data_IF_001850425699
#
_entry.id   IF_001850425699
#
_cell.length_a   1.000
_cell.length_b   1.000
_cell.length_c   1.000
_cell.angle_alpha   90.00
_cell.angle_beta   90.00
_cell.angle_gamma   90.00
#
_symmetry.space_group_name_H-M   'P 1'
#
loop_
_entity.id
_entity.type
_entity.pdbx_description
1 polymer ?
#
# COMPACT_ATOMS: atom_id res chain seq x y z
N UNK A 1 -28.23 12.25 -26.04
CA UNK A 1 -27.84 12.17 -24.17
C UNK A 1 -26.20 12.07 -24.25
N UNK A 2 -25.35 13.45 -24.13
CA UNK A 2 -24.23 13.34 -24.00
C UNK A 2 -23.60 12.51 -22.72
N UNK A 3 -23.08 11.47 -22.85
CA UNK A 3 -22.73 10.76 -21.90
C UNK A 3 -22.09 11.59 -21.03
N UNK A 4 -22.58 11.34 -19.66
CA UNK A 4 -21.25 12.39 -18.78
C UNK A 4 -20.23 11.69 -18.28
N UNK A 5 -19.08 12.55 -18.72
CA UNK A 5 -17.53 11.84 -18.57
C UNK A 5 -17.74 11.42 -17.16
N UNK A 6 -16.65 10.01 -17.16
CA UNK A 6 -16.80 9.13 -15.65
C UNK A 6 -15.62 10.52 -14.78
N UNK A 7 -16.21 10.91 -13.68
CA UNK A 7 -15.13 11.72 -12.86
C UNK A 7 -13.16 10.77 -12.71
N UNK A 8 -12.43 11.49 -12.88
CA UNK A 8 -11.06 11.13 -12.56
C UNK A 8 -10.65 11.38 -11.22
N UNK A 9 -10.34 10.76 -10.59
CA UNK A 9 -9.97 10.73 -9.11
C UNK A 9 -8.71 11.35 -8.94
N UNK A 10 -8.04 11.19 -9.72
CA UNK A 10 -6.75 12.35 -9.71
C UNK A 10 -7.00 13.91 -10.01
N UNK A 11 -8.31 14.15 -10.05
CA UNK A 11 -9.02 15.73 -10.06
C UNK A 11 -9.17 15.65 -8.85
N UNK A 12 -9.43 14.61 -8.24
CA UNK A 12 -10.04 14.85 -6.71
C UNK A 12 -8.33 14.98 -6.01
N UNK A 13 -7.66 14.62 -6.31
CA UNK A 13 -6.47 14.64 -5.45
C UNK A 13 -5.85 16.11 -5.93
N UNK A 14 -5.72 16.51 -6.68
CA UNK A 14 -5.35 17.57 -7.37
C UNK A 14 -5.83 18.73 -6.53
N UNK A 15 -7.26 18.72 -6.14
CA UNK A 15 -8.41 19.80 -5.81
C UNK A 15 -8.48 19.69 -4.15
N UNK A 16 -7.73 18.50 -3.65
CA UNK A 16 -7.56 18.09 -2.36
C UNK A 16 -6.29 18.94 -2.06
N UNK A 17 -5.29 18.50 -2.52
CA UNK A 17 -3.73 19.34 -2.52
C UNK A 17 -4.05 20.46 -2.40
N UNK A 18 -4.36 21.36 -3.55
CA UNK A 18 -4.29 22.69 -3.82
C UNK A 18 -5.19 23.58 -2.40
N UNK A 19 -6.09 22.93 -1.66
CA UNK A 19 -6.54 23.67 -0.72
C UNK A 19 -6.21 24.08 0.73
N UNK A 20 -6.44 25.39 0.88
CA UNK A 20 -5.67 25.61 2.59
C UNK A 20 -6.50 24.70 3.46
N UNK A 21 -5.43 24.63 4.58
CA UNK A 21 -5.55 23.71 5.77
C UNK A 21 -6.90 23.75 6.19
N UNK A 22 -7.42 22.19 6.88
CA UNK A 22 -8.68 23.05 7.41
C UNK A 22 -9.74 22.49 6.76
N UNK A 23 -10.34 23.17 5.63
CA UNK A 23 -10.96 23.24 5.04
C UNK A 23 -11.10 22.27 3.90
N UNK A 24 -10.56 21.61 3.43
CA UNK A 24 -10.56 20.64 2.28
C UNK A 24 -11.58 19.32 2.63
N UNK A 25 -11.94 19.27 3.63
CA UNK A 25 -12.15 17.93 3.72
C UNK A 25 -13.75 18.12 3.74
N UNK A 26 -14.81 19.53 4.35
CA UNK A 26 -15.93 20.01 4.21
C UNK A 26 -15.76 20.40 2.55
N UNK A 27 -14.63 21.22 2.02
CA UNK A 27 -15.13 21.86 0.69
C UNK A 27 -14.52 21.10 -0.41
N UNK A 28 -13.95 20.25 -0.49
CA UNK A 28 -13.69 19.43 -1.51
C UNK A 28 -14.23 17.70 -1.43
N UNK A 29 -13.48 17.06 -0.25
CA UNK A 29 -14.14 15.47 0.07
C UNK A 29 -15.31 15.77 0.21
N UNK A 30 -16.08 15.92 1.03
CA UNK A 30 -17.53 15.76 1.33
C UNK A 30 -18.17 16.13 -0.20
N UNK A 31 -18.45 17.49 -1.05
CA UNK A 31 -18.48 17.62 -2.21
C UNK A 31 -18.57 16.47 -3.25
N UNK A 32 -17.45 15.42 -3.33
CA UNK A 32 -16.48 14.58 -4.09
C UNK A 32 -17.19 13.17 -4.06
N UNK A 33 -17.83 12.90 -2.73
CA UNK A 33 -18.27 11.74 -2.18
C UNK A 33 -19.57 11.02 -3.47
N UNK A 34 -20.47 12.00 -4.11
CA UNK A 34 -21.15 11.64 -5.26
C UNK A 34 -20.39 11.16 -6.34
N UNK A 35 -19.29 12.04 -7.07
CA UNK A 35 -18.33 11.21 -7.94
C UNK A 35 -17.61 10.57 -7.61
N UNK A 36 -16.77 9.84 -6.82
CA UNK A 36 -16.42 8.95 -6.12
C UNK A 36 -17.34 7.72 -6.02
N UNK A 37 -18.51 7.74 -5.84
CA UNK A 37 -19.30 6.63 -6.08
C UNK A 37 -19.94 6.22 -7.21
N UNK A 38 -19.76 6.88 -7.84
CA UNK A 38 -20.05 7.00 -9.58
C UNK A 38 -18.88 5.77 -10.10
N UNK A 39 -17.83 6.61 -9.61
CA UNK A 39 -16.71 5.76 -10.33
C UNK A 39 -16.39 4.10 -9.53
N UNK A 40 -16.57 4.45 -8.25
CA UNK A 40 -16.11 2.52 -7.24
C UNK A 40 -17.54 1.88 -8.33
N UNK A 41 -18.78 2.31 -8.18
CA UNK A 41 -19.79 1.49 -9.03
C UNK A 41 -18.72 1.02 -10.38
N UNK A 42 -18.32 1.17 -11.02
CA UNK A 42 -17.53 1.01 -12.28
C UNK A 42 -16.73 0.45 -11.64
N UNK A 43 -15.80 0.02 -10.42
CA UNK A 43 -14.80 -0.40 -10.24
C UNK A 43 -15.07 -1.79 -8.82
N UNK A 44 -17.12 -1.92 -9.18
CA UNK A 44 -17.39 -2.82 -8.45
C UNK A 44 -16.64 -4.32 -8.44
N UNK A 45 -16.39 -4.52 -9.61
CA UNK A 45 -15.81 -5.84 -9.84
C UNK A 45 -14.90 -6.59 -9.12
N UNK A 46 -13.79 -5.29 -8.75
CA UNK A 46 -12.71 -5.30 -8.33
C UNK A 46 -12.65 -5.72 -6.74
N UNK A 47 -13.68 -5.52 -6.21
CA UNK A 47 -14.50 -6.34 -5.02
C UNK A 47 -13.95 -7.64 -4.61
N UNK A 48 -14.25 -8.82 -5.60
CA UNK A 48 -13.44 -9.51 -5.48
C UNK A 48 -12.33 -9.99 -6.26
N UNK A 49 -11.58 -11.48 -5.77
CA UNK A 49 -10.28 -11.96 -6.73
C UNK A 49 -11.14 -12.09 -8.13
N UNK A 50 -10.49 -11.58 -9.21
CA UNK A 50 -10.63 -12.29 -10.53
C UNK A 50 -10.45 -13.79 -10.47
N UNK A 51 -11.63 -14.60 -10.70
CA UNK A 51 -11.62 -16.16 -10.79
C UNK A 51 -12.20 -16.61 -11.83
N UNK A 52 -12.24 -17.94 -11.80
CA UNK A 52 -13.10 -18.50 -12.94
C UNK A 52 -14.72 -18.29 -12.72
N UNK A 53 -15.28 -18.19 -11.26
CA UNK A 53 -16.17 -17.41 -10.71
C UNK A 53 -16.68 -16.07 -10.89
N UNK A 54 -16.07 -15.26 -11.12
CA UNK A 54 -15.49 -13.85 -10.61
C UNK A 54 -14.80 -13.22 -12.19
N UNK A 55 -15.11 -13.81 -13.09
CA UNK A 55 -14.18 -13.33 -14.43
C UNK A 55 -14.70 -11.40 -14.71
N UNK A 56 -13.42 -10.71 -14.58
CA UNK A 56 -13.36 -9.66 -14.96
C UNK A 56 -12.45 -8.58 -15.93
N UNK A 57 -12.47 -8.22 -16.68
CA UNK A 57 -11.46 -7.86 -17.66
C UNK A 57 -10.70 -6.98 -16.58
N UNK A 58 -9.35 -6.46 -16.43
CA UNK A 58 -9.04 -5.50 -15.60
C UNK A 58 -8.20 -5.18 -16.84
N UNK A 59 -8.81 -3.47 -16.37
CA UNK A 59 -8.46 -2.28 -17.40
C UNK A 59 -7.16 -1.62 -16.32
N UNK A 60 -6.54 -1.28 -17.20
CA UNK A 60 -5.58 -0.17 -16.65
C UNK A 60 -6.21 1.65 -16.31
N UNK A 61 -6.75 1.87 -16.81
CA UNK A 61 -7.62 3.43 -16.47
C UNK A 61 -8.49 2.63 -14.82
N UNK A 62 -9.11 1.76 -14.89
CA UNK A 62 -9.39 1.37 -13.41
C UNK A 62 -8.44 1.21 -12.22
N UNK A 63 -7.29 0.39 -12.71
CA UNK A 63 -6.14 0.93 -12.05
C UNK A 63 -5.63 1.88 -11.59
N UNK A 64 -5.52 3.06 -12.32
CA UNK A 64 -5.01 4.26 -12.49
C UNK A 64 -5.66 4.81 -11.79
N UNK A 65 -7.38 4.56 -11.70
CA UNK A 65 -8.12 5.84 -10.74
C UNK A 65 -8.28 4.88 -9.31
N UNK A 66 -7.89 3.51 -8.96
CA UNK A 66 -7.76 2.72 -7.81
C UNK A 66 -6.29 3.61 -7.07
N UNK A 67 -5.51 4.01 -8.25
CA UNK A 67 -3.91 4.53 -8.02
C UNK A 67 -4.07 5.81 -7.31
N UNK A 68 -5.10 6.40 -8.11
CA UNK A 68 -5.27 7.84 -7.68
C UNK A 68 -6.21 7.67 -6.25
N UNK A 69 -7.13 7.36 -5.82
CA UNK A 69 -7.39 7.18 -4.29
C UNK A 69 -6.53 6.53 -3.56
N UNK A 70 -5.71 5.98 -3.53
CA UNK A 70 -5.02 5.42 -2.85
C UNK A 70 -3.75 6.56 -2.14
N UNK A 71 -3.30 7.67 -3.17
CA UNK A 71 -2.29 8.88 -3.14
C UNK A 71 -3.47 10.03 -2.26
N UNK A 72 -4.69 9.47 -2.63
CA UNK A 72 -5.81 10.47 -1.50
C UNK A 72 -5.29 10.18 -0.14
N UNK A 73 -5.35 8.64 -0.07
CA UNK A 73 -5.37 7.93 0.97
C UNK A 73 -4.27 8.46 2.13
N UNK A 74 -3.14 8.41 1.40
CA UNK A 74 -1.16 9.06 1.84
C UNK A 74 -1.28 10.24 2.15
N UNK A 75 -1.73 11.33 1.30
CA UNK A 75 -2.26 12.40 2.07
C UNK A 75 -3.09 12.77 3.29
N UNK A 76 -3.91 11.91 3.12
CA UNK A 76 -4.99 12.23 4.75
C UNK A 76 -4.57 11.40 5.91
N UNK A 77 -3.46 10.16 5.71
CA UNK A 77 -2.87 9.33 6.89
C UNK A 77 -2.08 10.33 7.39
N UNK A 78 -1.65 11.67 6.78
CA UNK A 78 -0.15 12.40 7.19
C UNK A 78 -0.70 13.52 8.45
N UNK A 79 -1.48 13.24 8.96
CA UNK A 79 -2.16 13.91 10.01
C UNK A 79 -2.22 13.08 11.45
N UNK A 80 -2.33 11.70 11.05
CA UNK A 80 -1.81 10.87 12.11
C UNK A 80 -0.69 10.16 12.35
N UNK A 81 0.34 11.00 11.40
CA UNK A 81 1.54 11.07 12.00
C UNK A 81 2.36 12.38 12.57
N UNK A 82 1.43 13.19 12.68
CA UNK A 82 2.09 14.29 14.03
C UNK A 82 2.37 14.18 15.24
N UNK A 83 1.52 13.19 15.66
CA UNK A 83 1.07 12.70 17.19
C UNK A 83 2.43 12.76 18.13
N UNK A 84 1.95 13.39 19.55
CA UNK A 84 3.17 13.36 20.70
C UNK A 84 3.94 11.96 20.90
N UNK A 85 2.81 10.72 20.33
CA UNK A 85 3.07 9.28 20.67
C UNK A 85 3.33 8.87 19.01
N UNK A 86 3.38 9.79 18.15
CA UNK A 86 3.81 9.15 16.20
C UNK A 86 5.79 9.32 16.93
N UNK A 87 6.27 8.00 16.67
CA UNK A 87 8.01 8.16 16.97
C UNK A 87 8.54 9.05 16.28
N UNK A 88 9.66 9.11 16.97
CA UNK A 88 10.92 10.11 17.21
C UNK A 88 11.96 10.32 16.14
N UNK A 89 11.60 9.84 14.88
CA UNK A 89 12.91 9.34 13.63
C UNK A 89 12.76 10.96 13.04
N UNK A 90 14.02 11.28 13.11
CA UNK A 90 14.33 12.80 12.33
C UNK A 90 12.92 12.49 10.95
N UNK A 91 12.79 13.38 10.43
CA UNK A 91 11.68 13.69 9.28
C UNK A 91 13.01 13.32 8.21
N UNK A 92 13.55 12.31 7.60
CA UNK A 92 14.54 11.90 6.94
C UNK A 92 14.17 13.01 5.16
N UNK A 93 12.57 12.43 4.92
CA UNK A 93 11.96 13.18 3.82
C UNK A 93 11.52 14.47 4.02
N UNK A 94 11.11 14.94 4.74
CA UNK A 94 10.64 16.92 5.29
C UNK A 94 10.73 17.93 3.94
N UNK A 95 12.37 17.83 3.70
CA UNK A 95 13.24 18.34 3.54
C UNK A 95 12.97 18.38 1.94
N UNK A 96 13.12 17.10 1.10
CA UNK A 96 13.27 16.73 -0.38
C UNK A 96 11.71 16.86 -0.85
N UNK A 97 10.76 16.21 0.57
CA UNK A 97 9.08 16.55 0.14
C UNK A 97 8.67 17.57 0.03
N UNK A 98 9.18 19.01 0.50
CA UNK A 98 8.75 20.11 0.17
C UNK A 98 9.76 20.65 -0.98
N UNK A 99 10.63 20.36 -1.62
CA UNK A 99 11.11 20.39 -2.72
C UNK A 99 10.72 19.96 -3.88
N UNK A 100 10.53 18.59 -3.82
CA UNK A 100 9.85 18.12 -4.77
C UNK A 100 8.35 18.64 -5.04
N UNK A 101 7.41 18.59 -3.62
CA UNK A 101 6.04 19.31 -4.22
C UNK A 101 6.09 20.89 -4.47
N UNK A 102 6.92 21.90 -4.34
CA UNK A 102 7.87 22.49 -4.78
C UNK A 102 7.95 22.70 -6.58
N UNK A 103 8.98 21.99 -6.87
CA UNK A 103 9.05 21.57 -8.39
C UNK A 103 7.82 21.08 -8.80
N UNK A 104 6.70 19.90 -8.56
CA UNK A 104 6.04 19.74 -9.25
C UNK A 104 4.60 19.99 -9.36
N UNK A 105 4.35 21.59 -8.60
CA UNK A 105 3.16 21.90 -8.37
C UNK A 105 2.47 21.28 -7.24
N UNK A 106 2.72 20.17 -7.01
CA UNK A 106 1.77 19.21 -5.76
C UNK A 106 2.06 20.81 -4.57
N UNK A 107 0.91 21.25 -4.64
CA UNK A 107 0.92 22.15 -3.69
C UNK A 107 1.83 22.06 -2.30
N UNK A 108 2.87 23.49 -2.50
CA UNK A 108 3.60 23.59 -1.27
C UNK A 108 2.52 24.64 -0.15
N UNK A 109 1.28 24.03 -0.14
CA UNK A 109 0.69 25.15 0.83
C UNK A 109 0.80 23.66 2.01
N UNK A 110 -0.07 24.15 3.08
CA UNK A 110 -0.04 23.13 4.23
C UNK A 110 -1.44 22.42 3.75
N UNK A 111 -1.02 20.96 4.00
CA UNK A 111 -1.79 19.87 3.20
C UNK A 111 -3.19 19.87 3.83
N UNK A 112 -4.40 20.21 3.31
CA UNK A 112 -5.61 19.69 3.51
C UNK A 112 -6.07 18.58 4.81
N UNK A 113 -5.89 19.21 5.85
CA UNK A 113 -6.10 18.21 7.07
C UNK A 113 -7.82 17.67 7.13
N UNK A 114 -7.21 16.19 7.39
CA UNK A 114 -8.90 15.55 7.37
C UNK A 114 -8.42 15.50 9.13
N UNK A 115 -9.39 15.44 10.09
CA UNK A 115 -9.23 14.70 11.21
C UNK A 115 -9.46 13.41 11.32
N UNK A 116 -8.95 12.36 12.72
CA UNK A 116 -8.80 10.58 12.29
C UNK A 116 -10.85 10.56 12.14
N UNK A 117 -11.53 11.65 12.32
CA UNK A 117 -13.16 11.39 12.26
C UNK A 117 -13.51 10.90 11.02
N UNK A 118 -12.93 12.50 10.41
CA UNK A 118 -13.40 12.81 9.36
C UNK A 118 -12.52 11.74 8.32
N UNK A 119 -11.76 11.39 8.30
CA UNK A 119 -10.98 10.12 7.57
C UNK A 119 -11.95 8.86 7.14
N UNK A 120 -12.63 8.91 8.87
CA UNK A 120 -13.03 7.13 9.19
C UNK A 120 -14.46 7.55 8.19
N UNK A 121 -15.25 8.83 8.53
CA UNK A 121 -16.25 9.39 7.96
C UNK A 121 -16.45 9.04 6.23
N UNK A 122 -15.03 9.34 5.74
CA UNK A 122 -15.04 9.72 3.65
C UNK A 122 -15.19 8.01 3.72
N UNK A 123 -14.14 7.00 4.06
CA UNK A 123 -14.03 5.63 3.55
C UNK A 123 -15.10 5.01 3.82
N UNK A 124 -15.67 5.32 4.55
CA UNK A 124 -17.49 4.97 5.24
C UNK A 124 -18.21 4.96 4.45
N UNK A 125 -18.68 6.36 4.19
CA UNK A 125 -19.44 6.49 3.00
C UNK A 125 -19.06 6.50 1.71
N UNK A 126 -17.60 5.79 1.53
CA UNK A 126 -17.34 5.37 0.05
C UNK A 126 -17.46 3.57 0.68
N UNK A 127 -17.84 3.07 1.23
CA UNK A 127 -18.30 1.78 1.22
C UNK A 127 -16.87 0.71 1.39
N UNK A 128 -16.33 1.47 2.00
CA UNK A 128 -15.31 0.18 2.96
C UNK A 128 -15.02 0.04 3.69
N UNK A 129 -14.46 -1.17 3.99
CA UNK A 129 -14.48 -2.01 5.63
C UNK A 129 -13.49 -1.28 6.36
N UNK A 130 -13.54 -0.84 7.42
CA UNK A 130 -12.14 -1.31 8.54
C UNK A 130 -11.95 -2.08 8.82
N UNK A 131 -10.89 -2.24 9.41
CA UNK A 131 -10.10 -3.55 10.17
C UNK A 131 -9.37 -3.23 11.31
N UNK A 132 -9.27 -3.77 12.48
CA UNK A 132 -8.70 -3.73 13.43
C UNK A 132 -7.97 -5.18 14.47
N UNK A 133 -7.51 -5.51 12.82
CA UNK A 133 -7.42 -7.46 13.37
C UNK A 133 -6.18 -7.26 14.51
N UNK A 134 -6.13 -7.83 15.53
CA UNK A 134 -5.00 -9.04 16.56
C UNK A 134 -5.14 -9.82 15.79
N UNK A 135 -4.03 -11.01 15.94
CA UNK A 135 -2.48 -10.06 15.76
C UNK A 135 -1.85 -9.97 14.69
N UNK A 136 -0.58 -9.50 14.44
CA UNK A 136 0.14 -9.19 13.28
C UNK A 136 -0.16 -9.85 12.34
N UNK A 137 -0.60 -9.05 10.93
CA UNK A 137 -0.80 -9.72 10.03
C UNK A 137 -0.03 -8.64 9.06
N UNK A 138 1.44 -9.36 8.37
CA UNK A 138 1.66 -8.25 7.23
C UNK A 138 0.63 -8.26 5.90
N UNK A 139 -0.08 -9.10 5.53
CA UNK A 139 -1.15 -8.62 4.36
C UNK A 139 -2.23 -7.59 4.84
N UNK A 140 -2.24 -7.76 6.52
CA UNK A 140 -3.19 -6.17 6.76
C UNK A 140 -2.61 -4.97 7.14
N UNK A 141 -1.53 -5.23 7.83
CA UNK A 141 -0.62 -4.16 8.31
C UNK A 141 0.88 -3.39 8.17
N UNK A 142 0.84 -2.27 8.32
CA UNK A 142 2.27 -1.72 7.94
C UNK A 142 3.06 -1.45 9.07
N UNK A 143 4.22 -1.82 9.18
CA UNK A 143 5.07 -1.86 10.23
C UNK A 143 5.45 -0.04 10.36
N UNK A 144 4.99 0.55 11.53
CA UNK A 144 5.36 1.70 11.81
C UNK A 144 6.35 2.54 12.34
N UNK A 145 6.12 1.33 13.77
CA UNK A 145 6.81 1.40 15.18
C UNK A 145 7.04 -0.49 15.22
N UNK A 146 8.09 -0.62 16.12
CA UNK A 146 8.68 -1.97 16.48
C UNK A 146 9.56 -1.70 18.18
N UNK A 147 8.59 -2.58 19.05
CA UNK A 147 8.69 -2.41 20.49
C UNK A 147 9.57 -4.01 20.58
N UNK A 148 11.43 -3.65 20.77
CA UNK A 148 11.82 -4.89 20.69
C UNK A 148 11.25 -5.35 22.42
N UNK A 149 10.71 -6.44 22.88
CA UNK A 149 10.64 -6.65 23.97
C UNK A 149 11.59 -8.40 24.08
N UNK A 150 13.13 -8.87 25.29
CA UNK A 150 13.67 -9.45 24.68
C UNK A 150 12.78 -10.58 25.36
N UNK A 151 11.61 -10.33 26.58
CA UNK A 151 11.10 -11.41 27.43
C UNK A 151 9.86 -12.18 26.48
N UNK A 152 9.93 -11.49 25.37
CA UNK A 152 8.34 -12.14 24.67
C UNK A 152 8.79 -13.12 23.85
N UNK A 153 8.06 -13.87 24.43
CA UNK A 153 8.48 -15.38 23.66
C UNK A 153 6.94 -16.09 22.48
N UNK A 154 6.39 -14.69 22.50
CA UNK A 154 4.80 -14.93 21.86
C UNK A 154 5.61 -14.56 19.52
N UNK A 155 4.32 -14.82 18.81
CA UNK A 155 4.42 -14.06 17.66
C UNK A 155 4.51 -12.37 18.19
N UNK A 156 4.73 -11.85 16.76
CA UNK A 156 4.56 -10.39 17.03
C UNK A 156 2.83 -9.81 17.28
N UNK A 157 2.68 -8.58 18.09
CA UNK A 157 1.52 -8.38 18.30
C UNK A 157 1.46 -6.92 18.00
N UNK A 158 0.11 -6.45 17.61
CA UNK A 158 0.31 -5.40 17.76
C UNK A 158 -0.28 -4.52 18.93
N UNK A 159 0.01 -3.34 19.42
CA UNK A 159 0.13 -2.61 20.36
C UNK A 159 -0.58 -1.10 20.00
N UNK A 160 -0.53 -0.74 19.12
CA UNK A 160 -1.38 0.51 18.74
C UNK A 160 -1.56 0.61 17.29
N UNK A 161 -2.38 0.62 16.93
CA UNK A 161 -2.90 1.48 15.45
C UNK A 161 -3.17 3.38 14.99
N UNK A 162 -1.77 3.51 14.85
CA UNK A 162 -1.94 4.61 14.77
C UNK A 162 -2.76 5.31 13.00
N UNK A 163 -3.31 4.85 12.16
CA UNK A 163 -4.54 4.85 11.27
C UNK A 163 -4.99 3.38 10.93
N UNK A 164 -6.60 3.10 10.73
CA UNK A 164 -7.30 2.01 10.37
C UNK A 164 -6.77 1.45 9.01
N UNK A 165 -6.57 0.33 9.08
CA UNK A 165 -6.67 -0.44 7.27
C UNK A 165 -7.83 -0.35 6.80
N UNK A 166 -8.50 -0.50 5.41
CA UNK A 166 -9.55 -0.66 4.78
C UNK A 166 -9.31 -1.51 4.04
N UNK A 167 -10.97 -2.63 3.36
CA UNK A 167 -10.75 -3.73 2.85
C UNK A 167 -12.01 -3.31 1.59
N UNK A 168 -11.99 -3.24 0.15
CA UNK A 168 -12.85 -3.28 -0.31
C UNK A 168 -13.61 -4.70 -1.15
N UNK A 169 -14.37 -5.11 0.13
CA UNK A 169 -14.86 -6.55 -0.28
C UNK A 169 -13.40 -7.52 0.16
N UNK A 170 -12.97 -8.19 -0.48
CA UNK A 170 -11.47 -8.94 -0.76
C UNK A 170 -10.43 -8.09 -0.73
N UNK A 171 -10.37 -7.32 -1.48
CA UNK A 171 -9.52 -6.71 -1.84
C UNK A 171 -9.04 -5.87 -0.74
N UNK A 172 -7.56 -5.29 -0.62
CA UNK A 172 -7.03 -4.73 0.76
C UNK A 172 -6.21 -3.73 -0.20
N UNK A 173 -7.39 -2.31 0.55
CA UNK A 173 -7.24 -0.90 -0.13
C UNK A 173 -5.90 -0.48 0.08
N UNK A 174 -5.93 0.05 1.50
CA UNK A 174 -5.02 0.21 2.54
C UNK A 174 -4.36 -0.67 3.80
N UNK A 175 -3.17 -0.63 4.14
CA UNK A 175 -3.21 -1.32 5.71
C UNK A 175 -3.05 -0.46 6.63
N UNK A 176 -3.59 -0.76 7.68
CA UNK A 176 -3.39 -0.26 8.96
C UNK A 176 -2.20 0.13 9.14
N UNK A 177 -1.64 1.33 9.49
CA UNK A 177 -0.26 1.68 10.15
C UNK A 177 -0.33 1.15 12.15
N UNK A 178 0.64 0.33 11.96
CA UNK A 178 0.92 -0.16 13.42
C UNK A 178 2.10 0.15 14.46
N UNK A 179 1.93 -0.12 15.56
CA UNK A 179 3.29 -0.12 16.70
C UNK A 179 2.74 -1.86 16.89
N UNK A 180 4.38 -2.61 16.79
CA UNK A 180 4.41 -3.99 17.31
C UNK A 180 5.03 -3.99 18.80
N UNK A 181 4.99 -5.19 18.79
CA UNK A 181 5.60 -5.55 19.69
C UNK A 181 6.15 -7.15 19.48
N UNK A 182 7.23 -7.19 19.64
CA UNK A 182 8.20 -9.05 19.38
C UNK A 182 9.47 -8.88 19.73
N UNK A 183 9.52 -10.05 19.30
CA UNK A 183 11.02 -10.63 20.18
C UNK A 183 11.89 -10.10 18.92
N UNK A 184 13.40 -10.00 19.93
CA UNK A 184 14.52 -8.92 18.65
C UNK A 184 14.70 -10.21 17.78
N UNK A 185 14.80 -11.30 17.68
CA UNK A 185 15.11 -12.01 16.39
C UNK A 185 13.74 -12.72 15.45
N UNK A 186 12.59 -11.92 15.60
CA UNK A 186 11.34 -12.41 14.83
C UNK A 186 11.26 -10.77 13.76
N UNK A 187 11.55 -9.68 14.31
CA UNK A 187 11.86 -8.88 13.55
C UNK A 187 12.76 -7.31 14.01
N UNK A 188 13.31 -7.01 13.34
CA UNK A 188 14.70 -6.49 13.76
C UNK A 188 14.05 -4.83 13.37
N UNK A 189 13.72 -4.59 14.78
CA UNK A 189 13.35 -2.81 14.76
C UNK A 189 14.07 -1.95 13.90
N UNK A 190 14.89 -2.11 13.97
CA UNK A 190 16.07 -0.92 13.06
C UNK A 190 16.15 -1.27 11.78
N UNK A 191 15.94 -2.62 11.26
CA UNK A 191 15.40 -2.72 9.76
C UNK A 191 13.91 -2.81 9.52
N UNK A 192 13.24 -2.84 10.16
CA UNK A 192 11.54 -2.70 10.08
C UNK A 192 11.13 -1.40 9.91
N UNK A 193 11.66 -0.32 10.81
CA UNK A 193 11.69 0.93 10.77
C UNK A 193 12.54 1.97 9.74
N UNK A 194 14.08 1.35 9.44
CA UNK A 194 14.28 2.17 8.49
C UNK A 194 14.35 2.18 6.66
N UNK A 195 14.36 0.29 6.64
CA UNK A 195 13.65 0.28 5.45
C UNK A 195 13.09 0.88 4.46
N UNK A 196 13.61 0.97 3.75
CA UNK A 196 12.53 1.59 2.14
C UNK A 196 11.36 0.80 2.04
N UNK A 197 10.09 1.80 2.32
CA UNK A 197 8.60 1.09 1.97
C UNK A 197 8.24 0.98 0.34
N UNK A 198 8.51 0.07 -0.19
CA UNK A 198 7.83 0.08 -1.92
C UNK A 198 6.08 -0.20 -1.56
N UNK A 199 5.28 0.30 -3.27
CA UNK A 199 4.41 0.27 -3.43
C UNK A 199 3.84 1.66 -2.64
N UNK A 200 4.65 2.24 -2.33
CA UNK A 200 4.17 3.46 -1.38
C UNK A 200 4.49 4.70 -1.90
N UNK A 201 3.52 5.83 -1.94
CA UNK A 201 3.54 6.92 -2.47
C UNK A 201 4.17 8.01 -1.80
N UNK A 202 3.81 7.98 -0.06
CA UNK A 202 4.51 8.74 0.66
C UNK A 202 4.10 8.09 1.89
N UNK A 203 5.43 8.68 3.14
CA UNK A 203 5.26 8.50 4.39
C UNK A 203 6.06 9.69 5.05
N UNK A 204 5.98 10.37 6.21
CA UNK A 204 6.78 11.78 6.48
C UNK A 204 7.90 11.03 6.64
N UNK A 205 8.58 10.09 7.57
CA UNK A 205 9.43 9.65 8.57
C UNK A 205 9.77 8.11 7.70
N UNK A 206 9.43 7.76 7.16
CA UNK A 206 10.07 6.40 6.18
C UNK A 206 10.43 6.31 4.61
N UNK A 207 11.54 6.43 4.00
CA UNK A 207 11.82 6.21 2.38
C UNK A 207 10.49 5.55 1.78
N UNK A 208 9.80 6.15 0.60
CA UNK A 208 8.85 5.49 0.15
C UNK A 208 9.87 5.32 -1.49
N UNK A 209 9.65 4.34 -1.61
CA UNK A 209 9.35 3.97 -2.90
C UNK A 209 8.27 3.41 -4.24
N UNK A 210 8.04 4.47 -5.26
CA UNK A 210 6.80 3.69 -5.88
C UNK A 210 7.09 4.33 -7.30
N UNK A 211 6.21 3.65 -8.24
CA UNK A 211 6.73 3.52 -9.64
C UNK A 211 6.02 5.25 -10.26
N UNK A 212 5.55 5.72 -9.41
CA UNK A 212 5.25 6.76 -9.64
C UNK A 212 6.52 8.16 -10.26
N UNK A 213 7.41 7.30 -8.46
CA UNK A 213 8.69 8.74 -8.72
C UNK A 213 9.43 8.47 -9.79
N UNK A 214 10.16 10.04 -10.14
CA UNK A 214 10.52 10.38 -11.86
C UNK A 214 9.46 10.59 -12.86
N UNK A 215 8.55 10.48 -12.47
CA UNK A 215 7.42 10.68 -13.79
C UNK A 215 7.01 12.01 -13.67
N UNK A 216 6.77 13.07 -14.82
CA UNK A 216 6.18 13.66 -14.83
C UNK A 216 4.72 14.34 -14.46
N UNK A 217 4.46 15.51 -13.82
CA UNK A 217 2.79 15.62 -12.98
C UNK A 217 1.99 14.98 -13.92
N UNK A 218 1.58 14.54 -14.99
CA UNK A 218 0.81 13.64 -15.50
C UNK A 218 0.94 12.43 -15.72
N UNK A 219 2.15 12.02 -16.03
CA UNK A 219 2.13 10.83 -16.42
C UNK A 219 2.42 9.65 -14.85
N UNK A 220 2.89 10.51 -13.91
CA UNK A 220 2.31 9.94 -12.82
C UNK A 220 1.35 9.22 -12.22
N UNK A 221 0.41 9.71 -12.96
CA UNK A 221 -1.52 9.18 -12.55
C UNK A 221 -1.54 7.66 -13.72
N UNK A 222 -0.82 7.72 -14.80
CA UNK A 222 -0.88 5.95 -15.06
C UNK A 222 -0.18 5.12 -14.63
N UNK A 223 0.24 5.32 -13.05
CA UNK A 223 0.32 3.82 -12.42
C UNK A 223 -0.58 2.91 -11.90
N UNK A 224 -0.34 1.90 -11.98
CA UNK A 224 -1.37 0.95 -11.61
C UNK A 224 -1.12 0.91 -10.02
N UNK A 225 -2.61 0.50 -9.72
CA UNK A 225 -2.57 0.39 -8.43
C UNK A 225 -2.52 -1.12 -8.00
N UNK A 226 -1.59 -1.63 -7.05
CA UNK A 226 -1.09 -2.82 -6.25
C UNK A 226 -2.56 -3.53 -5.99
N UNK A 227 -3.14 -4.19 -6.36
CA UNK A 227 -3.86 -5.43 -5.91
C UNK A 227 -3.33 -6.60 -5.25
N UNK A 228 -3.66 -6.41 -3.83
CA UNK A 228 -3.64 -7.18 -2.73
C UNK A 228 -5.35 -8.22 -2.28
N UNK A 229 -5.38 -9.11 -2.38
CA UNK A 229 -6.62 -9.96 -1.96
C UNK A 229 -6.75 -10.73 -0.21
N UNK A 230 -7.57 -11.30 0.21
CA UNK A 230 -7.82 -11.58 1.24
C UNK A 230 -8.90 -12.88 0.71
N UNK A 231 -9.55 -13.62 -0.04
CA UNK A 231 -9.85 -14.50 -0.49
C UNK A 231 -9.61 -16.09 -0.16
N UNK A 232 -10.52 -16.94 -0.39
CA UNK A 232 -11.11 -18.15 0.26
C UNK A 232 -9.80 -18.93 1.11
N UNK A 233 -9.63 -18.21 2.03
CA UNK A 233 -8.45 -18.72 3.03
C UNK A 233 -7.28 -18.60 2.58
N UNK A 234 -7.08 -17.41 1.81
CA UNK A 234 -5.67 -17.57 1.22
C UNK A 234 -5.36 -15.85 1.40
N UNK A 235 -3.99 -15.55 1.30
CA UNK A 235 -3.47 -13.72 1.19
C UNK A 235 -2.68 -14.05 -0.27
N UNK A 236 -3.29 -13.23 -0.99
CA UNK A 236 -2.80 -13.19 -2.52
C UNK A 236 -1.83 -11.62 -2.55
N UNK A 237 -0.69 -11.81 -3.04
CA UNK A 237 0.12 -10.42 -3.30
C UNK A 237 0.45 -10.48 -4.30
N UNK A 238 -0.08 -8.31 -4.54
CA UNK A 238 0.36 -7.97 -6.17
C UNK A 238 0.09 -9.26 -6.99
N UNK A 239 -1.53 -9.06 -7.56
CA UNK A 239 -1.94 -10.19 -7.89
C UNK A 239 -1.48 -10.17 -9.69
N UNK A 240 -1.20 -8.56 -10.42
CA UNK A 240 -0.68 -8.19 -11.74
C UNK A 240 0.39 -7.88 -11.83
N UNK A 241 1.74 -9.11 -10.56
CA UNK A 241 2.77 -9.60 -10.85
C UNK A 241 3.06 -10.57 -12.08
N UNK A 242 4.18 -10.17 -12.74
CA UNK A 242 4.83 -11.37 -13.60
C UNK A 242 5.17 -12.49 -13.02
N UNK A 243 6.09 -12.45 -11.98
CA UNK A 243 7.14 -13.21 -11.35
C UNK A 243 6.55 -13.53 -9.99
N UNK A 244 6.01 -15.13 -10.20
CA UNK A 244 5.24 -15.70 -8.84
C UNK A 244 5.94 -16.03 -7.71
N UNK A 245 6.71 -15.80 -6.68
CA UNK A 245 7.19 -16.27 -6.01
C UNK A 245 6.56 -17.71 -5.05
N UNK A 246 8.12 -18.37 -4.46
CA UNK A 246 7.64 -19.73 -3.57
C UNK A 246 7.70 -20.91 -4.21
N UNK A 247 7.28 -22.22 -4.00
CA UNK A 247 7.64 -23.61 -4.57
C UNK A 247 6.92 -24.13 -5.65
N UNK A 248 5.81 -23.22 -6.24
CA UNK A 248 5.48 -23.40 -7.44
C UNK A 248 4.03 -24.24 -6.72
N UNK A 249 3.70 -24.29 -5.67
CA UNK A 249 2.46 -25.20 -5.86
C UNK A 249 1.01 -24.62 -6.45
N UNK A 250 0.46 -25.98 -7.10
CA UNK A 250 -0.78 -25.97 -8.45
C UNK A 250 -1.45 -24.58 -8.16
N UNK A 251 -1.17 -23.98 -7.20
CA UNK A 251 -2.61 -22.97 -7.23
C UNK A 251 -1.73 -21.95 -7.68
N UNK A 252 -0.23 -21.24 -7.25
CA UNK A 252 0.46 -20.49 -7.85
C UNK A 252 0.59 -20.63 -9.46
N UNK A 253 0.18 -21.64 -9.90
CA UNK A 253 0.71 -22.18 -11.32
C UNK A 253 -0.79 -21.49 -12.08
N UNK A 254 -2.01 -21.62 -11.34
CA UNK A 254 -3.08 -21.63 -12.04
C UNK A 254 -3.80 -19.60 -12.32
N UNK A 255 -2.97 -18.73 -11.84
CA UNK A 255 -2.70 -17.73 -11.52
C UNK A 255 -1.89 -16.92 -12.65
N UNK A 256 -1.15 -17.55 -12.93
CA UNK A 256 0.44 -17.62 -14.13
C UNK A 256 -0.29 -17.61 -15.56
N UNK A 257 -0.24 -15.78 -15.65
CA UNK A 257 -0.69 -15.86 -17.56
C UNK A 257 0.34 -17.32 -17.88
N UNK A 258 -0.40 -17.67 -19.21
CA UNK A 258 0.49 -18.26 -20.11
C UNK A 258 1.76 -18.20 -20.58
N UNK A 259 2.18 -17.07 -20.88
CA UNK A 259 3.82 -16.39 -20.97
C UNK A 259 4.67 -17.29 -20.52
N UNK A 260 4.56 -17.99 -19.37
CA UNK A 260 5.24 -18.65 -18.41
C UNK A 260 6.46 -19.68 -18.76
N UNK A 261 6.93 -19.65 -19.96
CA UNK A 261 8.10 -20.58 -20.76
C UNK A 261 9.09 -19.72 -21.01
N UNK A 262 9.39 -18.65 -20.31
CA UNK A 262 10.71 -17.84 -20.31
C UNK A 262 11.80 -17.72 -19.04
N UNK A 263 12.59 -18.45 -19.09
CA UNK A 263 13.76 -18.16 -17.75
C UNK A 263 13.98 -18.57 -16.55
N UNK A 264 13.64 -19.63 -16.49
CA UNK A 264 14.40 -20.29 -15.00
C UNK A 264 15.94 -20.19 -15.48
N UNK A 265 16.62 -19.34 -16.36
CA UNK A 265 17.89 -19.05 -16.53
C UNK A 265 19.05 -18.08 -16.21
N UNK A 266 18.06 -17.35 -14.85
CA UNK A 266 18.52 -16.19 -14.24
C UNK A 266 19.07 -16.81 -12.87
N UNK A 267 19.80 -18.27 -12.66
CA UNK A 267 20.23 -18.50 -11.52
C UNK A 267 22.14 -18.62 -11.69
N UNK A 268 22.45 -18.02 -12.89
CA UNK A 268 23.76 -17.82 -13.26
C UNK A 268 24.16 -16.73 -12.51
N UNK A 269 25.42 -16.82 -11.37
CA UNK A 269 25.91 -15.61 -11.13
C UNK A 269 24.58 -14.57 -10.35
N UNK A 270 23.57 -14.75 -10.19
CA UNK A 270 23.32 -13.73 -8.92
C UNK A 270 24.68 -13.05 -7.94
N UNK A 271 25.35 -12.41 -8.26
CA UNK A 271 26.52 -11.80 -6.97
C UNK A 271 25.94 -11.46 -5.69
N UNK A 272 26.46 -11.24 -4.89
CA UNK A 272 26.28 -11.21 -3.16
C UNK A 272 25.33 -10.78 -2.85
N UNK A 273 24.67 -9.42 -3.55
CA UNK A 273 23.79 -8.50 -3.65
C UNK A 273 22.17 -9.18 -3.49
N UNK A 274 22.66 -10.08 -4.35
CA UNK A 274 20.90 -10.25 -4.99
C UNK A 274 20.08 -11.14 -3.33
N UNK A 275 18.79 -10.69 -3.69
CA UNK A 275 18.13 -11.59 -3.13
C UNK A 275 17.71 -12.71 -3.18
N UNK A 276 17.69 -13.57 -2.19
CA UNK A 276 17.21 -14.65 -1.98
C UNK A 276 15.46 -14.85 -2.42
N UNK A 277 14.73 -16.29 -2.95
CA UNK A 277 13.43 -16.23 -2.73
C UNK A 277 12.85 -15.65 -1.26
N UNK A 278 13.62 -16.51 -0.50
CA UNK A 278 12.79 -15.86 1.19
C UNK A 278 13.07 -13.87 1.21
N UNK A 279 14.18 -13.54 0.75
CA UNK A 279 14.20 -11.99 0.71
C UNK A 279 12.99 -11.25 -0.43
N UNK A 280 13.18 -11.81 -1.38
CA UNK A 280 11.78 -11.49 -2.14
C UNK A 280 10.89 -11.57 -1.39
N UNK A 281 10.11 -12.84 -0.81
CA UNK A 281 8.78 -12.79 -0.23
C UNK A 281 8.81 -11.54 0.77
N UNK A 282 9.80 -12.14 1.87
CA UNK A 282 9.64 -10.69 3.02
C UNK A 282 9.38 -9.24 2.27
N UNK A 283 10.63 -8.83 1.28
CA UNK A 283 9.96 -7.85 0.34
C UNK A 283 8.53 -6.84 0.03
N UNK A 284 8.11 -8.60 -0.77
CA UNK A 284 7.07 -7.98 -1.49
C UNK A 284 5.85 -7.89 -0.07
N UNK A 285 5.91 -9.39 0.55
CA UNK A 285 4.51 -9.37 1.95
C UNK A 285 4.42 -8.20 2.90
N UNK A 286 5.67 -7.44 3.16
CA UNK A 286 5.81 -6.45 4.13
C UNK A 286 6.18 -5.07 3.29
N UNK A 287 6.31 -5.24 2.21
CA UNK A 287 6.67 -3.81 1.27
C UNK A 287 7.84 -3.30 1.62
N UNK A 288 8.54 -4.14 2.83
CA UNK A 288 10.17 -3.54 3.26
C UNK A 288 10.44 -4.70 3.71
N UNK A 289 11.97 -4.73 3.97
CA UNK A 289 12.88 -5.38 4.79
C UNK A 289 12.20 -5.21 6.20
N UNK A 290 12.27 -6.38 7.03
CA UNK A 290 12.16 -6.64 8.44
C UNK A 290 12.79 -7.47 9.19
N UNK A 291 13.95 -7.88 8.60
CA UNK A 291 14.87 -9.09 8.93
C UNK A 291 16.09 -9.18 8.01
N UNK A 292 15.92 -9.09 6.75
CA UNK A 292 17.13 -9.29 5.52
C UNK A 292 18.34 -7.80 5.52
N UNK A 293 19.28 -7.95 5.68
CA UNK A 293 19.55 -6.23 6.05
C UNK A 293 20.44 -5.99 4.95
N UNK A 294 20.62 -6.90 3.90
CA UNK A 294 21.23 -6.28 2.66
C UNK A 294 20.42 -4.50 2.24
N UNK A 295 21.42 -4.10 1.26
CA UNK A 295 20.76 -2.64 0.79
C UNK A 295 19.58 -2.73 0.11
N UNK A 296 18.53 -1.92 0.77
CA UNK A 296 17.43 -2.15 -0.15
C UNK A 296 17.10 -0.94 -0.69
N UNK A 297 18.29 -0.33 -1.65
CA UNK A 297 18.26 0.60 -2.31
C UNK A 297 17.93 -0.09 -3.91
N UNK A 298 17.71 0.58 -5.00
CA UNK A 298 17.24 0.09 -6.57
C UNK A 298 16.69 -1.52 -6.63
N UNK A 299 15.27 -1.83 -5.15
CA UNK A 299 15.30 -3.50 -5.55
C UNK A 299 13.93 -2.93 -6.79
N UNK A 300 13.68 -4.48 -7.00
CA UNK A 300 12.43 -4.26 -7.84
C UNK A 300 11.38 -5.25 -7.91
N UNK A 301 10.68 -5.12 -6.63
CA UNK A 301 9.29 -6.10 -5.76
C UNK A 301 8.31 -5.85 -6.77
N UNK A 302 8.22 -5.02 -7.91
CA UNK A 302 6.91 -4.63 -8.63
C UNK A 302 6.35 -5.62 -9.48
N UNK A 303 7.21 -6.48 -9.96
CA UNK A 303 6.72 -7.69 -10.75
C UNK A 303 6.57 -8.77 -10.07
N UNK A 304 6.61 -8.96 -8.68
CA UNK A 304 6.94 -9.98 -7.97
C UNK A 304 4.93 -10.42 -7.94
N UNK A 305 4.80 -11.68 -7.79
CA UNK A 305 3.54 -12.14 -7.08
C UNK A 305 3.48 -13.50 -6.37
N UNK A 306 2.89 -13.12 -4.82
CA UNK A 306 2.83 -14.19 -4.06
C UNK A 306 1.50 -14.65 -3.30
N UNK A 307 1.38 -15.81 -2.97
CA UNK A 307 0.28 -16.30 -2.06
C UNK A 307 0.59 -17.63 -0.85
N UNK A 308 -0.22 -17.05 0.27
CA UNK A 308 0.10 -17.86 1.39
C UNK A 308 -1.25 -18.27 1.92
N UNK A 309 -1.39 -19.56 2.84
CA UNK A 309 -2.59 -19.75 3.11
C UNK A 309 -2.51 -18.75 4.30
N UNK A 310 -3.76 -18.70 5.04
CA UNK A 310 -4.03 -17.69 5.72
C UNK A 310 -2.96 -18.31 7.01
N UNK A 311 -2.37 -18.01 8.20
CA UNK A 311 -1.78 -18.48 9.30
C UNK A 311 -2.73 -19.03 10.03
N UNK A 312 -2.51 -20.50 10.23
CA UNK A 312 -3.78 -21.12 10.53
C UNK A 312 -3.48 -21.09 12.19
N UNK A 313 -4.23 -19.99 12.88
CA UNK A 313 -4.52 -19.76 14.34
C UNK A 313 -4.57 -21.22 14.91
N UNK A 314 -3.05 -21.60 15.53
CA UNK A 314 -3.09 -22.74 16.22
C UNK A 314 -3.85 -22.83 17.60
#
# INVERSE_FOLDING_TARGET
MIGEEIPRLSDLCRAFSGYPTGQGYRDVLVPWIPNVLRVLRDLEPYRGLNTRGNDYPVHHDDLHQWYALSRLHDHLILDFQKGEDFYGADPQQDGERRDWMARTGAASGPVAMASPDQYLEFFLALGFEPFDFLPYCPFRHEIVEVVEDPTWTGEAVVEHTFWPGWMFGEMLFARAGVRLRCAPDSINKKIAEDSRLYFTYWRVRRNASDLSHGWGSNSQWATSFRRDYDSGGYYHFNVDGKHPLGDGSEYAASFAPDRWKMHTEWEGELGDDALTMEERIELLVNRCFVRCDKSDDDRWPYDDTYTSIHQKSL
#
